data_IF_350277667662
#
_entry.id   IF_350277667662
#
_cell.length_a   1.000
_cell.length_b   1.000
_cell.length_c   1.000
_cell.angle_alpha   90.00
_cell.angle_beta   90.00
_cell.angle_gamma   90.00
#
_symmetry.space_group_name_H-M   'P 1'
#
loop_
_entity.id
_entity.type
_entity.pdbx_description
1 polymer ?
#
# COMPACT_ATOMS: atom_id res chain seq x y z
N UNK A 1 10.18 5.80 14.09
CA UNK A 1 9.39 4.56 14.39
C UNK A 1 8.31 3.82 13.03
N UNK A 2 8.83 3.12 12.23
CA UNK A 2 7.77 2.47 11.31
C UNK A 2 6.60 1.95 11.96
N UNK A 3 5.72 2.06 10.90
CA UNK A 3 4.19 1.57 11.18
C UNK A 3 4.32 0.46 11.92
N UNK A 4 3.80 -0.03 12.50
CA UNK A 4 3.82 -2.19 12.93
C UNK A 4 2.71 -2.38 11.90
N UNK A 5 1.57 -2.03 11.95
CA UNK A 5 0.60 -2.41 11.03
C UNK A 5 1.10 -2.24 9.22
N UNK A 6 1.43 -1.19 9.06
CA UNK A 6 2.07 -0.87 7.78
C UNK A 6 2.95 -2.36 7.51
N UNK A 7 3.88 -2.31 8.24
CA UNK A 7 5.00 -3.40 8.23
C UNK A 7 4.61 -4.29 8.06
N UNK A 8 3.47 -4.92 9.13
CA UNK A 8 3.21 -6.58 8.69
C UNK A 8 1.96 -6.76 7.11
N UNK A 9 1.22 -5.25 6.92
CA UNK A 9 0.76 -5.59 5.76
C UNK A 9 1.58 -5.66 4.45
N UNK A 10 2.69 -4.79 4.43
CA UNK A 10 4.14 -5.14 3.74
C UNK A 10 4.13 -6.73 3.68
N UNK A 11 4.49 -6.40 4.94
CA UNK A 11 4.91 -8.50 4.78
C UNK A 11 4.57 -9.32 4.21
N UNK A 12 3.07 -9.09 4.69
CA UNK A 12 1.63 -10.43 4.01
C UNK A 12 1.78 -9.77 2.44
N UNK A 13 1.91 -8.98 1.93
CA UNK A 13 2.21 -8.32 0.39
C UNK A 13 3.27 -9.70 -0.15
N UNK A 14 4.52 -9.58 0.69
CA UNK A 14 5.54 -10.44 0.31
C UNK A 14 5.30 -11.78 0.30
N UNK A 15 4.87 -12.15 1.35
CA UNK A 15 3.82 -13.64 2.04
C UNK A 15 3.44 -14.40 1.16
N UNK A 16 3.26 -15.00 -0.14
CA UNK A 16 2.36 -15.05 -1.07
C UNK A 16 2.59 -16.77 -0.28
N UNK A 17 2.36 -17.44 0.28
CA UNK A 17 1.98 -18.84 0.63
C UNK A 17 1.35 -19.03 2.44
N UNK A 18 1.67 -17.81 3.21
CA UNK A 18 1.43 -17.35 4.47
C UNK A 18 2.24 -18.06 4.82
N UNK A 19 3.26 -18.41 4.98
CA UNK A 19 3.97 -19.57 5.67
C UNK A 19 4.62 -18.86 6.47
N UNK A 20 4.57 -17.69 6.78
CA UNK A 20 4.80 -16.43 8.07
C UNK A 20 6.71 -16.45 7.82
N UNK A 21 6.77 -16.44 6.48
CA UNK A 21 8.19 -16.11 5.69
C UNK A 21 8.79 -15.66 4.51
N UNK A 22 9.30 -14.88 4.02
CA UNK A 22 9.47 -14.29 2.87
C UNK A 22 10.50 -15.02 2.18
N UNK A 23 10.29 -16.14 1.35
CA UNK A 23 11.63 -16.85 0.77
C UNK A 23 12.29 -16.47 -0.46
N UNK A 24 13.04 -16.53 -1.34
CA UNK A 24 13.61 -16.07 -2.37
C UNK A 24 12.92 -15.61 -3.12
N UNK A 25 12.03 -16.59 -3.59
CA UNK A 25 11.46 -16.12 -5.08
C UNK A 25 9.87 -14.99 -4.58
N UNK A 26 9.51 -15.02 -2.90
CA UNK A 26 8.53 -13.97 -2.91
C UNK A 26 9.00 -12.95 -3.17
N UNK A 27 10.63 -12.44 -2.52
CA UNK A 27 11.57 -11.49 -2.21
C UNK A 27 11.50 -10.95 -3.22
N UNK A 28 12.06 -11.73 -4.77
CA UNK A 28 12.50 -11.36 -5.79
C UNK A 28 11.23 -10.49 -6.14
N UNK A 29 10.05 -11.46 -6.15
CA UNK A 29 9.07 -11.10 -6.94
C UNK A 29 8.29 -9.55 -6.13
N UNK A 30 8.39 -9.49 -5.00
CA UNK A 30 7.72 -8.32 -4.01
C UNK A 30 9.02 -7.14 -4.46
N UNK A 31 10.22 -7.14 -4.92
CA UNK A 31 11.05 -6.26 -5.33
C UNK A 31 11.24 -5.88 -6.79
N UNK A 32 10.58 -6.80 -7.00
CA UNK A 32 10.33 -6.41 -8.98
C UNK A 32 9.00 -5.34 -9.08
N UNK A 33 7.98 -5.57 -8.58
CA UNK A 33 6.45 -4.51 -8.34
C UNK A 33 7.22 -3.56 -7.51
N UNK A 34 7.99 -3.43 -6.26
CA UNK A 34 8.40 -2.44 -5.84
C UNK A 34 9.04 -1.36 -6.51
N UNK A 35 10.30 -2.16 -6.93
CA UNK A 35 11.18 -0.87 -7.76
C UNK A 35 10.89 -0.51 -9.30
N UNK A 36 10.52 -1.64 -10.00
CA UNK A 36 9.91 -1.58 -11.57
C UNK A 36 8.77 -2.20 -11.82
N UNK A 37 7.61 -2.26 -11.00
CA UNK A 37 6.33 -2.53 -11.63
C UNK A 37 5.53 -1.65 -12.24
N UNK A 38 4.83 -2.25 -13.06
CA UNK A 38 3.95 -1.27 -13.70
C UNK A 38 2.49 -1.01 -12.76
N UNK A 39 1.79 -0.26 -13.42
CA UNK A 39 0.35 0.65 -12.65
C UNK A 39 0.00 -0.64 -11.89
N UNK A 40 -0.71 -1.79 -12.92
CA UNK A 40 -0.90 -2.70 -13.00
C UNK A 40 -0.91 -3.79 -11.70
N UNK A 41 0.36 -3.70 -11.76
CA UNK A 41 0.68 -4.64 -10.85
C UNK A 41 0.71 -3.74 -8.96
N UNK A 42 1.67 -2.81 -9.05
CA UNK A 42 1.12 -1.73 -7.93
C UNK A 42 -0.47 -1.69 -7.64
N UNK A 43 -1.27 -1.55 -8.20
CA UNK A 43 -2.65 -1.74 -8.06
C UNK A 43 -3.17 -3.08 -7.34
N UNK A 44 -3.00 -4.17 -8.13
CA UNK A 44 -2.76 -5.67 -7.39
C UNK A 44 -2.51 -5.85 -5.97
N UNK A 45 -1.19 -5.24 -5.74
CA UNK A 45 -0.28 -5.17 -4.65
C UNK A 45 -0.93 -4.54 -3.44
N UNK A 46 -1.26 -3.33 -3.84
CA UNK A 46 -1.69 -2.23 -2.35
C UNK A 46 -3.17 -2.80 -1.91
N UNK A 47 -3.84 -2.89 -3.03
CA UNK A 47 -5.01 -3.40 -3.25
C UNK A 47 -5.07 -5.01 -2.06
N UNK A 48 -4.36 -6.13 -2.18
CA UNK A 48 -3.83 -6.74 -1.66
C UNK A 48 -3.31 -6.41 -0.22
N UNK A 49 -2.99 -5.45 0.12
CA UNK A 49 -2.71 -4.85 1.16
C UNK A 49 -3.79 -3.94 2.29
N UNK A 50 -4.50 -3.39 1.60
CA UNK A 50 -6.10 -2.83 2.27
C UNK A 50 -6.67 -3.56 2.18
N UNK A 51 -7.09 -5.23 2.26
CA UNK A 51 -8.40 -5.89 1.87
C UNK A 51 -7.60 -6.47 2.95
N UNK A 52 -7.77 -6.18 4.21
CA UNK A 52 -7.07 -6.88 5.41
C UNK A 52 -7.49 -8.40 5.88
N UNK A 53 -9.09 -8.41 5.47
CA UNK A 53 -9.51 -10.49 5.36
C UNK A 53 -9.53 -11.17 4.38
N UNK A 54 -8.91 -10.40 2.89
CA UNK A 54 -8.77 -11.27 2.09
C UNK A 54 -9.89 -11.15 1.62
N UNK A 55 -11.13 -10.81 1.57
CA UNK A 55 -12.67 -11.04 1.24
C UNK A 55 -12.59 -10.98 -0.45
N UNK A 56 -11.85 -9.92 -1.27
CA UNK A 56 -12.17 -9.39 -2.13
C UNK A 56 -12.38 -8.03 -2.08
N UNK A 57 -12.67 -7.13 -1.30
CA UNK A 57 -13.38 -6.35 -1.12
C UNK A 57 -12.84 -5.67 0.10
N UNK A 58 -12.45 -3.65 0.14
CA UNK A 58 -12.23 -3.10 1.02
C UNK A 58 -13.40 -2.69 1.79
N UNK A 59 -13.49 -2.86 3.11
CA UNK A 59 -15.24 -2.62 3.54
C UNK A 59 -14.19 -1.40 4.57
N UNK A 60 -15.48 -1.01 5.00
CA UNK A 60 -15.48 0.40 5.65
C UNK A 60 -14.90 0.78 6.98
N UNK A 61 -14.70 -0.61 7.52
CA UNK A 61 -13.75 -0.63 8.73
C UNK A 61 -12.59 -0.74 8.43
N UNK A 62 -12.29 -1.46 7.59
CA UNK A 62 -10.48 -1.84 7.00
C UNK A 62 -10.05 -0.10 6.24
N UNK A 63 -10.67 0.43 5.93
CA UNK A 63 -10.77 1.80 5.33
C UNK A 63 -10.55 2.90 6.51
N UNK A 64 -11.41 2.79 7.41
CA UNK A 64 -11.11 3.32 8.75
C UNK A 64 -9.91 3.16 9.42
N UNK A 65 -9.49 1.66 9.99
CA UNK A 65 -8.28 1.33 10.65
C UNK A 65 -7.09 1.80 9.81
N UNK A 66 -7.27 1.79 8.11
CA UNK A 66 -5.82 2.40 7.33
C UNK A 66 -5.57 3.94 7.59
N UNK A 67 -6.37 3.81 7.48
CA UNK A 67 -6.81 6.11 7.37
C UNK A 67 -6.00 6.34 9.01
N UNK A 68 -7.25 5.17 9.81
CA UNK A 68 -6.50 6.26 11.32
C UNK A 68 -4.94 5.64 11.66
N UNK A 69 -4.15 4.71 11.38
CA UNK A 69 -3.29 4.39 11.33
C UNK A 69 -2.16 5.29 10.24
N UNK A 70 -2.49 5.78 9.48
CA UNK A 70 -1.58 6.71 8.36
C UNK A 70 -1.68 8.00 8.77
N UNK A 71 -2.97 8.38 9.30
CA UNK A 71 -3.04 9.93 9.75
C UNK A 71 -2.94 10.59 11.31
N UNK A 72 -3.04 9.54 12.08
CA UNK A 72 -2.66 9.96 13.80
C UNK A 72 -1.29 10.19 13.92
N UNK A 73 -0.46 10.61 13.05
CA UNK A 73 0.67 11.03 13.96
C UNK A 73 0.91 12.56 14.36
N UNK A 74 -0.15 13.36 13.90
CA UNK A 74 -0.15 14.40 14.41
C UNK A 74 -1.13 14.80 15.52
N UNK A 75 -0.80 15.16 16.81
CA UNK A 75 -2.13 15.25 17.61
C UNK A 75 -2.83 16.59 17.53
N UNK A 76 -4.14 16.19 16.94
CA UNK A 76 -5.54 17.42 16.63
C UNK A 76 -6.01 17.62 18.11
N UNK A 77 -6.14 18.26 18.20
CA UNK A 77 -7.07 18.78 19.38
C UNK A 77 -8.35 18.20 19.60
N UNK A 78 -8.71 18.21 18.29
CA UNK A 78 -10.25 17.38 17.64
C UNK A 78 -10.59 16.41 18.03
N UNK A 79 -11.65 15.70 18.28
CA UNK A 79 -12.01 13.99 18.17
C UNK A 79 -11.40 13.47 16.59
N UNK A 80 -10.24 12.29 16.65
CA UNK A 80 -9.30 12.52 15.24
C UNK A 80 -10.65 11.42 14.64
N UNK A 81 -11.65 10.47 15.18
CA UNK A 81 -12.20 9.73 14.54
C UNK A 81 -13.30 10.40 13.97
N UNK A 82 -13.73 11.26 14.07
CA UNK A 82 -14.92 12.14 13.05
C UNK A 82 -14.40 12.49 11.64
N UNK A 83 -13.12 13.26 11.79
CA UNK A 83 -12.30 13.55 10.67
C UNK A 83 -12.11 12.49 9.60
N UNK A 84 -11.92 11.20 10.41
CA UNK A 84 -11.54 9.67 9.66
C UNK A 84 -12.70 8.92 8.61
N UNK A 85 -13.91 9.24 9.55
CA UNK A 85 -15.32 8.88 9.07
C UNK A 85 -15.69 9.57 7.94
N UNK A 86 -15.48 10.72 7.47
CA UNK A 86 -15.14 11.69 6.78
C UNK A 86 -14.61 11.49 5.70
N UNK A 87 -13.27 10.97 5.89
CA UNK A 87 -12.32 11.02 5.00
C UNK A 87 -12.91 9.27 4.14
N UNK A 88 -13.49 7.97 5.17
CA UNK A 88 -14.16 6.89 4.47
C UNK A 88 -15.61 7.48 3.82
N UNK A 89 -16.10 8.29 3.90
CA UNK A 89 -17.31 8.44 3.26
C UNK A 89 -16.95 9.27 1.76
N UNK A 90 -16.47 10.33 2.01
CA UNK A 90 -15.58 10.87 0.59
C UNK A 90 -14.75 9.72 -0.09
N UNK A 91 -14.21 9.30 0.36
CA UNK A 91 -13.57 7.55 -0.51
C UNK A 91 -14.41 7.16 -1.18
N UNK A 92 -15.18 5.94 -0.59
CA UNK A 92 -16.31 5.84 -1.30
C UNK A 92 -17.40 6.42 -2.13
N UNK A 93 -17.61 7.99 -2.02
CA UNK A 93 -18.18 8.19 -2.79
C UNK A 93 -17.19 8.62 -4.08
N UNK A 94 -16.12 8.93 -4.40
CA UNK A 94 -15.20 8.97 -5.06
C UNK A 94 -14.67 7.83 -6.00
N UNK A 95 -14.43 6.43 -4.95
CA UNK A 95 -14.46 5.20 -5.85
C UNK A 95 -15.09 3.97 -5.53
N UNK A 96 -16.43 4.37 -4.80
CA UNK A 96 -17.14 3.33 -5.09
C UNK A 96 -18.48 3.59 -6.34
N UNK A 97 -17.76 2.75 -7.18
CA UNK A 97 -18.81 3.16 -8.91
C UNK A 97 -20.69 2.31 -8.82
N UNK A 98 -19.91 1.34 -8.21
CA UNK A 98 -21.74 0.51 -7.85
C UNK A 98 -22.82 0.42 -6.91
N UNK A 99 -21.75 1.40 -6.03
CA UNK A 99 -22.66 1.84 -4.71
C UNK A 99 -23.21 0.97 -3.57
N UNK A 100 -22.59 -0.15 -3.39
CA UNK A 100 -22.61 -1.39 -2.74
C UNK A 100 -21.93 -1.03 -1.23
N UNK A 101 -21.46 0.19 -0.60
CA UNK A 101 -20.80 0.17 0.07
C UNK A 101 -19.33 0.27 0.72
N UNK A 102 -18.49 -1.23 -0.49
CA UNK A 102 -17.11 -1.20 -0.41
C UNK A 102 -16.82 -0.77 -1.61
N UNK A 103 -15.56 -1.39 -1.49
CA UNK A 103 -14.91 -1.65 -2.68
C UNK A 103 -14.19 -2.74 -3.27
N UNK A 104 -15.03 -3.11 -4.80
CA UNK A 104 -14.16 -3.87 -4.91
C UNK A 104 -12.70 -3.72 -5.69
N UNK A 105 -12.07 -5.01 -6.52
CA UNK A 105 -11.22 -4.84 -6.87
C UNK A 105 -11.41 -3.42 -8.67
N UNK A 106 -11.88 -4.10 -8.87
CA UNK A 106 -12.89 -3.61 -10.16
C UNK A 106 -12.62 -2.05 -9.93
N UNK A 107 -13.48 -1.21 -9.04
CA UNK A 107 -13.96 -0.10 -8.37
C UNK A 107 -12.86 0.49 -8.20
N UNK A 108 -11.76 0.12 -7.22
CA UNK A 108 -10.18 0.28 -6.57
C UNK A 108 -9.55 0.58 -8.33
N UNK A 109 -9.69 -0.30 -9.00
CA UNK A 109 -9.00 0.05 -10.50
C UNK A 109 -9.40 0.79 -11.38
N UNK A 110 -10.54 1.16 -11.46
CA UNK A 110 -10.99 1.78 -12.40
C UNK A 110 -10.76 3.50 -11.43
N UNK A 111 -11.23 3.82 -10.88
CA UNK A 111 -10.63 5.03 -9.59
C UNK A 111 -9.24 5.64 -9.99
N UNK A 112 -8.19 4.50 -9.36
CA UNK A 112 -6.61 4.90 -9.60
C UNK A 112 -6.83 5.08 -11.02
N UNK A 113 -7.25 4.49 -12.24
CA UNK A 113 -6.85 4.68 -13.26
C UNK A 113 -7.55 6.21 -13.65
N UNK A 114 -8.73 6.83 -13.18
CA UNK A 114 -9.08 8.35 -13.20
C UNK A 114 -8.21 9.14 -12.68
N UNK A 115 -7.65 9.20 -11.39
CA UNK A 115 -7.08 9.23 -10.82
C UNK A 115 -5.72 9.01 -9.83
N UNK A 116 -4.65 8.57 -10.70
CA UNK A 116 -3.30 8.07 -9.82
C UNK A 116 -2.78 8.63 -8.64
N UNK A 117 -3.27 9.75 -8.24
CA UNK A 117 -2.61 10.00 -6.56
C UNK A 117 -3.72 8.98 -5.72
N UNK A 118 -4.73 8.47 -6.12
CA UNK A 118 -5.38 7.25 -5.15
C UNK A 118 -5.12 6.13 -5.15
N UNK A 119 -3.79 5.66 -5.88
CA UNK A 119 -3.29 4.18 -5.54
C UNK A 119 -2.92 3.81 -4.25
N UNK A 120 -2.60 4.89 -3.42
CA UNK A 120 -2.18 4.62 -1.86
C UNK A 120 -2.76 5.50 -1.37
N UNK A 121 -4.40 5.42 -1.59
CA UNK A 121 -5.56 6.57 -0.52
C UNK A 121 -5.31 6.11 0.89
N UNK A 122 -4.94 4.99 1.64
CA UNK A 122 -5.40 4.90 2.50
C UNK A 122 -4.02 4.77 3.41
N UNK A 123 -3.10 5.07 2.78
CA UNK A 123 -1.54 5.10 3.36
C UNK A 123 -0.80 4.52 2.41
N UNK A 124 0.95 5.03 2.43
CA UNK A 124 1.29 4.26 1.98
C UNK A 124 1.98 2.88 1.98
N UNK A 125 1.90 2.00 0.98
CA UNK A 125 2.14 0.99 1.02
C UNK A 125 3.55 0.38 -0.24
N UNK A 126 4.05 1.46 -0.87
CA UNK A 126 5.17 1.49 -1.83
C UNK A 126 6.25 2.22 -1.03
N UNK A 127 7.49 1.58 -1.80
CA UNK A 127 8.57 2.73 -0.81
C UNK A 127 8.75 3.83 -1.69
N UNK A 128 8.95 4.64 -0.90
CA UNK A 128 8.99 6.42 -1.19
C UNK A 128 10.10 6.49 -2.66
N UNK A 129 10.36 7.69 -3.20
CA UNK A 129 10.96 7.48 -4.68
C UNK A 129 12.47 8.13 -3.66
N UNK A 130 13.02 8.24 -2.27
CA UNK A 130 14.41 8.36 -2.19
C UNK A 130 14.99 7.00 -1.72
N UNK A 131 14.02 6.35 -0.66
CA UNK A 131 14.51 4.87 -0.64
C UNK A 131 14.56 4.21 -1.55
N UNK A 132 13.42 4.60 -2.95
CA UNK A 132 13.81 3.74 -4.29
C UNK A 132 15.12 4.20 -4.71
N UNK A 133 15.84 5.18 -5.12
CA UNK A 133 16.76 5.59 -5.55
C UNK A 133 18.00 5.45 -4.46
N UNK A 134 17.92 5.29 -3.45
CA UNK A 134 19.08 4.98 -1.92
C UNK A 134 19.04 3.07 -2.63
N UNK A 135 18.50 2.43 -2.74
CA UNK A 135 18.37 0.96 -2.70
C UNK A 135 18.75 0.77 -4.35
N UNK A 136 18.47 0.90 -4.93
CA UNK A 136 19.07 0.87 -6.33
C UNK A 136 20.38 1.21 -6.94
N UNK A 137 20.84 2.33 -6.45
CA UNK A 137 22.01 3.00 -6.57
C UNK A 137 23.06 1.82 -4.90
N UNK A 138 22.56 1.15 -4.09
CA UNK A 138 23.60 -0.07 -3.21
C UNK A 138 23.47 -1.01 -3.98
N UNK A 139 22.17 -1.44 -4.58
CA UNK A 139 22.32 -2.76 -4.75
C UNK A 139 22.76 -3.50 -6.01
N UNK A 140 22.18 -2.34 -7.17
CA UNK A 140 22.70 -2.37 -8.41
C UNK A 140 23.97 -1.48 -8.63
N UNK A 141 24.80 -1.32 -7.81
CA UNK A 141 26.07 -0.74 -8.47
C UNK A 141 27.29 -1.75 -9.05
N UNK A 142 27.58 -1.33 -10.09
CA UNK A 142 28.35 -2.32 -11.30
C UNK A 142 29.69 -2.90 -9.73
N UNK A 143 29.92 -4.06 -9.72
CA UNK A 143 30.91 -4.83 -9.15
C UNK A 143 32.15 -3.90 -9.18
N UNK A 144 32.73 -3.60 -10.62
CA UNK A 144 33.26 -2.70 -11.04
C UNK A 144 34.19 -1.58 -10.18
N UNK A 145 32.75 -1.05 -9.67
CA UNK A 145 33.28 0.28 -8.29
C UNK A 145 34.15 -0.12 -7.53
N UNK A 146 33.86 -1.30 -6.87
CA UNK A 146 34.56 -1.31 -5.31
C UNK A 146 36.15 -1.94 -5.59
N UNK A 147 36.57 -2.35 -6.85
CA UNK A 147 37.83 -2.35 -7.08
C UNK A 147 38.54 -1.60 -7.51
N UNK A 148 38.77 0.13 -6.94
CA UNK A 148 39.22 1.20 -7.05
C UNK A 148 39.29 2.36 -5.30
N UNK A 149 39.88 1.23 -4.61
CA UNK A 149 40.07 1.38 -3.10
C UNK A 149 41.94 0.86 -2.90
#
# INVERSE_FOLDING_TARGET
MTDDMIMDRVFRGFDKDNDGCVNVSEWIYGLSVFLRGTLEEKMKYCFEVFDLNGDGFISKEEMFHMLKNSLLKQPSEEDPDEGIKDLVEITLKKMDHDHDGKLSFTDYEQAVREETLLLEAFGPCLPDPKSHMEFEAQVFKDPSEFNDI
#
